data_IF_757043541342
#
_entry.id   IF_757043541342
#
_cell.length_a   1.000
_cell.length_b   1.000
_cell.length_c   1.000
_cell.angle_alpha   90.00
_cell.angle_beta   90.00
_cell.angle_gamma   90.00
#
_symmetry.space_group_name_H-M   'P 1'
#
loop_
_entity.id
_entity.type
_entity.pdbx_description
1 polymer ?
#
# COMPACT_ATOMS: atom_id res chain seq x y z
N UNK A 1 3.10 11.70 -9.93
CA UNK A 1 2.60 10.65 -8.87
C UNK A 1 3.48 9.07 -9.32
N UNK A 2 4.11 7.84 -8.38
CA UNK A 2 3.95 6.26 -9.39
C UNK A 2 2.77 6.19 -8.88
N UNK A 3 2.74 4.95 -10.20
CA UNK A 3 1.25 4.31 -10.28
C UNK A 3 1.74 2.56 -10.46
N UNK A 4 0.71 2.13 -9.78
CA UNK A 4 1.20 0.54 -9.45
C UNK A 4 0.11 -0.31 -9.46
N UNK A 5 0.05 -1.26 -10.62
CA UNK A 5 -0.99 -2.00 -10.70
C UNK A 5 -0.68 -3.02 -10.29
N UNK A 6 -1.52 -3.49 -9.21
CA UNK A 6 -0.90 -3.96 -8.10
C UNK A 6 -1.99 -5.03 -7.81
N UNK A 7 -1.48 -6.25 -6.64
CA UNK A 7 -2.90 -7.33 -6.25
C UNK A 7 -2.39 -7.80 -4.57
N UNK A 8 -2.84 -7.32 -4.09
CA UNK A 8 -2.62 -7.11 -2.17
C UNK A 8 -1.97 -8.76 -1.89
N UNK A 9 -3.07 -9.86 -2.24
CA UNK A 9 -2.07 -11.13 -1.80
C UNK A 9 -1.26 -11.48 -2.71
N UNK A 10 -0.47 -10.74 -4.03
CA UNK A 10 0.54 -11.27 -4.79
C UNK A 10 1.71 -11.20 -4.00
N UNK A 11 2.79 -12.06 -4.08
CA UNK A 11 4.21 -12.11 -3.52
C UNK A 11 4.91 -10.84 -3.76
N UNK A 12 5.00 -10.92 -5.14
CA UNK A 12 6.10 -9.89 -5.89
C UNK A 12 5.61 -8.67 -5.93
N UNK A 13 4.29 -7.99 -5.89
CA UNK A 13 3.45 -6.90 -5.73
C UNK A 13 3.75 -6.44 -3.71
N UNK A 14 3.83 -7.58 -2.77
CA UNK A 14 4.10 -7.34 -2.02
C UNK A 14 5.36 -6.61 -1.63
N UNK A 15 6.06 -7.29 -2.06
CA UNK A 15 8.13 -6.52 -2.56
C UNK A 15 8.31 -5.27 -3.28
N UNK A 16 6.98 -5.39 -3.98
CA UNK A 16 7.47 -3.60 -4.40
C UNK A 16 6.38 -2.59 -3.23
N UNK A 17 5.42 -3.22 -2.68
CA UNK A 17 4.98 -2.40 -1.54
C UNK A 17 5.77 -2.01 -0.36
N UNK A 18 6.35 -3.11 -0.24
CA UNK A 18 8.06 -2.82 1.05
C UNK A 18 8.82 -1.73 0.86
N UNK A 19 8.87 -1.76 -0.46
CA UNK A 19 10.10 -1.05 -0.89
C UNK A 19 9.35 0.41 -1.16
N UNK A 20 8.33 0.64 -1.60
CA UNK A 20 7.54 2.09 -1.73
C UNK A 20 7.56 2.49 -0.19
N UNK A 21 7.26 1.22 1.11
CA UNK A 21 7.00 1.68 2.22
C UNK A 21 8.82 1.98 3.04
N UNK A 22 9.46 1.52 2.36
CA UNK A 22 11.09 2.20 2.92
C UNK A 22 11.14 2.66 2.74
N UNK A 23 11.25 3.61 1.48
CA UNK A 23 11.62 4.70 0.85
C UNK A 23 10.40 5.58 1.00
N UNK A 24 9.26 5.45 1.74
CA UNK A 24 8.45 6.72 2.07
C UNK A 24 7.79 7.20 0.88
N UNK A 25 8.06 6.59 0.00
CA UNK A 25 7.08 7.01 -1.42
C UNK A 25 5.68 6.69 -1.57
N UNK A 26 4.86 8.02 -1.82
CA UNK A 26 3.32 7.46 -2.37
C UNK A 26 3.15 7.14 -4.10
N UNK A 27 2.26 5.93 -3.74
CA UNK A 27 1.89 6.21 -5.28
C UNK A 27 0.33 5.66 -5.03
N UNK A 28 -0.13 6.00 -6.30
CA UNK A 28 -1.41 5.31 -7.02
C UNK A 28 -1.53 4.32 -7.09
N UNK A 29 -2.28 3.46 -6.08
CA UNK A 29 -2.49 1.50 -6.51
C UNK A 29 -3.68 1.93 -7.19
N UNK A 30 -3.34 1.15 -8.14
CA UNK A 30 -4.33 0.11 -9.33
C UNK A 30 -5.00 -0.94 -9.12
N UNK A 31 -5.83 -1.18 -8.69
CA UNK A 31 -6.10 -2.67 -7.65
C UNK A 31 -6.33 -3.97 -9.25
N UNK A 32 -5.65 -5.32 -8.68
CA UNK A 32 -6.21 -5.97 -10.43
C UNK A 32 -6.29 -7.37 -9.47
N UNK A 33 -7.44 -7.35 -8.80
CA UNK A 33 -7.92 -8.92 -8.01
C UNK A 33 -8.15 -9.82 -9.67
N UNK A 34 -8.24 -11.00 -8.65
CA UNK A 34 -8.70 -12.21 -9.72
C UNK A 34 -9.92 -11.64 -10.66
N UNK A 35 -10.35 -12.15 -11.79
CA UNK A 35 -11.45 -11.40 -12.40
C UNK A 35 -12.05 -10.07 -12.25
N UNK A 36 -10.86 -9.45 -12.02
CA UNK A 36 -11.18 -7.82 -12.26
C UNK A 36 -11.88 -7.31 -13.57
N UNK A 37 -12.20 -6.55 -13.44
CA UNK A 37 -12.62 -5.84 -15.00
C UNK A 37 -11.85 -4.61 -15.77
N UNK A 38 -12.09 -3.86 -14.43
CA UNK A 38 -11.71 -2.45 -14.57
C UNK A 38 -9.80 -2.56 -14.94
N UNK A 39 -8.72 -2.44 -14.26
CA UNK A 39 -7.61 -2.11 -14.25
C UNK A 39 -6.74 -3.36 -15.25
N UNK A 40 -7.28 -4.46 -15.61
CA UNK A 40 -6.55 -5.81 -15.90
C UNK A 40 -6.23 -5.51 -17.11
N UNK A 41 -7.58 -5.27 -17.94
CA UNK A 41 -7.98 -5.47 -19.72
C UNK A 41 -6.72 -4.04 -19.95
N UNK A 42 -6.88 -2.37 -19.17
CA UNK A 42 -6.09 -1.72 -19.46
C UNK A 42 -4.75 -1.97 -19.44
N UNK A 43 -4.08 -2.64 -18.24
CA UNK A 43 -2.79 -3.35 -18.13
C UNK A 43 -2.47 -4.01 -19.39
N UNK A 44 -3.46 -4.49 -20.20
CA UNK A 44 -3.15 -5.57 -21.10
C UNK A 44 -2.97 -4.62 -22.21
N UNK A 45 -4.08 -3.39 -22.86
CA UNK A 45 -3.47 -2.69 -24.04
C UNK A 45 -2.42 -1.68 -23.87
N UNK A 46 -2.10 -1.38 -22.50
CA UNK A 46 -0.64 -0.50 -22.32
C UNK A 46 0.16 -1.26 -22.44
N UNK A 47 0.39 -2.60 -21.57
CA UNK A 47 2.07 -2.90 -21.53
C UNK A 47 2.00 -4.77 -22.54
N UNK A 48 0.79 -4.79 -22.80
CA UNK A 48 0.41 -6.27 -23.56
C UNK A 48 0.39 -7.41 -22.75
N UNK A 49 0.06 -7.91 -21.46
CA UNK A 49 -0.10 -8.68 -20.92
C UNK A 49 -0.44 -8.19 -19.41
N UNK A 50 -1.42 -9.16 -19.21
CA UNK A 50 -2.11 -9.31 -17.32
C UNK A 50 -0.42 -9.76 -16.63
N UNK A 51 0.55 -9.03 -16.58
CA UNK A 51 1.50 -9.07 -15.59
C UNK A 51 1.60 -8.30 -14.23
N UNK A 52 1.81 -8.59 -12.95
CA UNK A 52 2.09 -7.81 -11.80
C UNK A 52 3.15 -8.41 -11.17
N UNK A 53 3.53 -7.37 -10.38
CA UNK A 53 2.97 -5.99 -10.46
C UNK A 53 3.67 -4.77 -11.34
N UNK A 54 3.29 -3.82 -12.30
CA UNK A 54 3.36 -2.74 -13.16
C UNK A 54 3.68 -1.24 -12.61
N UNK A 55 4.67 -1.30 -12.47
CA UNK A 55 4.86 -0.20 -12.02
C UNK A 55 5.01 1.01 -13.40
N UNK A 56 4.24 2.39 -13.13
CA UNK A 56 4.18 3.50 -14.30
C UNK A 56 4.97 4.46 -13.47
N UNK A 57 5.98 5.21 -13.66
CA UNK A 57 6.75 6.78 -13.44
C UNK A 57 6.94 7.59 -14.00
N UNK A 58 5.69 8.66 -14.03
CA UNK A 58 5.49 9.63 -15.12
C UNK A 58 6.75 10.78 -14.82
N UNK A 59 7.32 10.79 -13.68
CA UNK A 59 8.54 11.45 -13.20
C UNK A 59 9.92 11.49 -14.24
N UNK A 60 9.90 10.22 -15.05
CA UNK A 60 10.95 9.88 -15.28
C UNK A 60 10.68 8.62 -16.94
N UNK A 61 9.22 9.04 -17.65
CA UNK A 61 8.47 8.50 -18.42
C UNK A 61 8.98 6.58 -18.38
N UNK A 62 8.95 6.16 -17.55
CA UNK A 62 9.62 4.45 -17.38
C UNK A 62 8.14 3.89 -17.07
N UNK A 63 8.39 2.73 -17.64
CA UNK A 63 7.21 1.86 -17.53
C UNK A 63 7.32 0.37 -17.20
N UNK A 64 7.46 -0.38 -16.49
CA UNK A 64 8.30 -1.76 -15.36
C UNK A 64 7.42 -2.85 -15.79
N UNK A 65 7.66 -3.86 -16.28
CA UNK A 65 7.33 -5.12 -15.49
C UNK A 65 8.31 -5.74 -14.49
N UNK A 66 8.62 -6.65 -13.51
CA UNK A 66 9.78 -8.04 -13.05
C UNK A 66 9.48 -6.68 -11.87
N UNK A 67 9.15 -7.61 -10.68
CA UNK A 67 9.27 -6.62 -9.42
C UNK A 67 10.63 -6.85 -9.14
N UNK A 68 11.45 -7.43 -9.20
CA UNK A 68 13.20 -7.27 -9.50
C UNK A 68 14.04 -6.14 -9.73
N UNK A 69 13.25 -5.89 -11.01
CA UNK A 69 13.76 -4.42 -11.86
C UNK A 69 13.14 -3.26 -11.39
N UNK A 70 11.57 -3.29 -10.48
CA UNK A 70 10.72 -2.13 -10.04
C UNK A 70 11.77 -1.64 -9.16
N UNK A 71 12.02 -3.13 -7.95
CA UNK A 71 13.08 -2.80 -7.02
C UNK A 71 13.77 -2.01 -7.33
N UNK A 72 15.03 -2.75 -8.51
CA UNK A 72 16.37 -1.88 -8.65
C UNK A 72 15.95 -0.70 -8.98
N UNK A 73 15.34 -0.11 -10.19
CA UNK A 73 14.95 0.50 -9.94
C UNK A 73 14.53 1.59 -9.09
N UNK A 74 13.30 1.95 -8.40
CA UNK A 74 13.36 2.70 -7.33
C UNK A 74 14.03 3.01 -6.38
N UNK A 75 15.40 1.67 -5.67
CA UNK A 75 16.27 2.19 -5.20
C UNK A 75 17.02 2.82 -5.96
N UNK A 76 17.23 2.92 -7.43
CA UNK A 76 18.36 3.45 -7.91
C UNK A 76 17.97 4.97 -8.25
N UNK A 77 16.61 5.42 -8.68
CA UNK A 77 16.41 7.11 -8.97
C UNK A 77 15.75 7.49 -7.05
N UNK A 78 14.99 6.83 -6.54
CA UNK A 78 14.19 7.87 -5.13
C UNK A 78 15.24 6.91 -3.57
N UNK A 79 16.28 5.62 -3.81
CA UNK A 79 17.08 5.38 -2.71
C UNK A 79 18.15 5.68 -2.93
N UNK A 80 18.51 6.64 -3.36
CA UNK A 80 20.03 7.66 -3.49
C UNK A 80 21.03 6.48 -3.89
N UNK A 81 20.76 5.73 -4.64
CA UNK A 81 21.77 4.43 -6.03
C UNK A 81 22.47 3.50 -4.93
N UNK A 82 21.97 3.29 -3.38
CA UNK A 82 22.16 2.08 -2.78
C UNK A 82 20.88 1.31 -2.54
N UNK A 83 21.40 0.10 -3.03
CA UNK A 83 20.24 -1.23 -2.46
C UNK A 83 20.92 -2.35 -0.73
N UNK A 84 20.24 -2.03 -0.15
CA UNK A 84 20.39 -2.76 1.05
C UNK A 84 20.46 -4.47 1.04
N UNK A 85 21.39 -4.70 1.57
CA UNK A 85 21.73 -5.93 1.49
C UNK A 85 20.78 -6.63 1.24
N UNK A 86 19.28 -6.73 1.93
CA UNK A 86 18.46 -7.83 1.67
C UNK A 86 17.91 -7.95 0.50
N UNK A 87 17.77 -6.90 -0.11
CA UNK A 87 17.07 -6.62 -1.65
C UNK A 87 18.76 -7.03 -2.79
N UNK A 88 19.92 -7.08 -2.27
CA UNK A 88 20.84 -7.66 -3.16
C UNK A 88 21.06 -9.01 -2.81
N UNK A 89 20.66 -9.57 -2.04
CA UNK A 89 20.71 -10.91 -1.95
C UNK A 89 19.06 -12.08 -2.74
N UNK A 90 18.60 -11.76 -3.40
CA UNK A 90 17.26 -12.09 -3.75
C UNK A 90 16.06 -12.18 -3.75
N UNK A 91 15.75 -11.83 -2.14
CA UNK A 91 14.18 -12.13 -1.67
C UNK A 91 14.22 -13.49 -1.04
N UNK A 92 15.42 -14.65 -1.02
CA UNK A 92 14.80 -15.86 -0.91
C UNK A 92 14.15 -16.31 0.60
N UNK A 93 14.90 -15.04 1.19
CA UNK A 93 14.57 -15.46 3.07
C UNK A 93 13.01 -15.45 2.66
N UNK A 94 12.67 -14.11 2.66
CA UNK A 94 10.87 -13.82 2.56
C UNK A 94 9.92 -15.46 2.16
N UNK A 95 10.27 -15.78 0.66
CA UNK A 95 9.39 -16.80 0.29
C UNK A 95 9.24 -18.36 1.41
N UNK A 96 10.66 -17.99 2.56
CA UNK A 96 10.19 -19.37 3.03
C UNK A 96 9.58 -18.77 4.30
N UNK A 97 9.28 -17.64 4.39
CA UNK A 97 8.11 -17.22 5.46
C UNK A 97 7.06 -17.25 4.92
N UNK A 98 6.72 -16.99 3.44
CA UNK A 98 5.53 -17.50 3.27
C UNK A 98 4.75 -18.26 3.33
N UNK A 99 5.06 -19.04 2.98
CA UNK A 99 4.71 -20.58 3.24
C UNK A 99 3.91 -21.03 4.80
N UNK A 100 4.53 -20.23 5.80
CA UNK A 100 3.76 -20.59 7.19
C UNK A 100 2.72 -19.97 6.60
N UNK A 101 2.46 -18.69 6.23
CA UNK A 101 0.84 -17.74 6.18
C UNK A 101 -0.40 -18.58 5.48
N UNK A 102 0.14 -19.95 5.61
CA UNK A 102 -1.13 -20.34 4.53
C UNK A 102 -3.09 -20.61 4.93
N UNK A 103 -3.34 -20.10 6.14
CA UNK A 103 -4.67 -20.33 6.33
C UNK A 103 -5.51 -18.95 5.70
N UNK A 104 -5.34 -18.39 4.92
CA UNK A 104 -6.05 -16.80 4.39
C UNK A 104 -6.24 -16.72 2.87
N UNK A 105 -5.64 -17.85 1.91
CA UNK A 105 -5.77 -17.88 1.02
C UNK A 105 -7.08 -17.40 -0.21
N UNK A 106 -7.61 -17.23 0.45
CA UNK A 106 -9.54 -16.93 -0.60
C UNK A 106 -9.82 -15.48 0.62
N UNK A 107 -9.46 -14.92 0.88
CA UNK A 107 -9.97 -13.53 1.36
C UNK A 107 -9.29 -12.41 0.23
N UNK A 108 -10.07 -11.44 -0.37
CA UNK A 108 -9.55 -10.08 -0.96
C UNK A 108 -9.09 -10.24 -2.04
N UNK A 109 -9.23 -12.42 -2.78
CA UNK A 109 -8.66 -12.41 -3.75
C UNK A 109 -9.27 -12.01 -5.11
N UNK A 110 -11.07 -12.34 -5.25
CA UNK A 110 -11.49 -12.12 -6.18
C UNK A 110 -11.96 -10.71 -6.60
N UNK A 111 -12.49 -10.24 -7.75
CA UNK A 111 -13.34 -8.95 -8.10
C UNK A 111 -14.75 -9.22 -7.16
N UNK A 112 -15.20 -8.00 -6.67
CA UNK A 112 -16.03 -7.66 -6.33
C UNK A 112 -16.33 -6.12 -6.28
N UNK A 113 -16.42 -5.65 -7.71
CA UNK A 113 -16.51 -4.39 -8.36
C UNK A 113 -17.41 -3.42 -7.74
N UNK A 114 -16.79 -2.44 -6.98
CA UNK A 114 -17.44 -1.75 -6.48
C UNK A 114 -17.36 -0.31 -7.29
N UNK A 115 -18.34 0.86 -7.17
CA UNK A 115 -19.09 1.96 -7.40
C UNK A 115 -17.06 3.15 -7.18
N UNK A 116 -17.02 3.46 -8.40
CA UNK A 116 -15.51 4.54 -8.76
C UNK A 116 -16.29 5.40 -7.62
N UNK A 117 -14.83 6.03 -6.44
CA UNK A 117 -14.87 7.24 -6.15
C UNK A 117 -14.54 8.66 -7.04
N UNK A 118 -15.75 9.77 -7.09
CA UNK A 118 -14.95 10.72 -8.00
C UNK A 118 -13.49 11.52 -8.08
N UNK A 119 -13.18 11.39 -6.70
CA UNK A 119 -12.44 12.07 -6.13
C UNK A 119 -11.47 10.51 -5.35
N UNK A 120 -9.89 10.26 -5.76
CA UNK A 120 -9.16 9.52 -5.17
C UNK A 120 -9.20 9.31 -3.52
N UNK A 121 -9.77 8.32 -2.87
CA UNK A 121 -9.31 8.03 -1.34
C UNK A 121 -7.98 8.13 -1.32
N UNK A 122 -7.26 8.39 0.10
CA UNK A 122 -6.15 8.12 0.40
C UNK A 122 -6.19 7.45 1.80
N UNK A 123 -5.14 6.31 1.72
CA UNK A 123 -4.96 5.62 2.56
C UNK A 123 -3.68 5.77 3.37
N UNK A 124 -3.44 5.94 4.45
CA UNK A 124 -2.36 6.04 4.99
C UNK A 124 -2.07 4.82 5.63
N UNK A 125 -1.19 3.73 5.08
CA UNK A 125 -0.68 2.65 5.41
C UNK A 125 0.88 2.41 5.28
N UNK A 126 1.19 0.90 5.92
CA UNK A 126 2.53 0.38 5.68
C UNK A 126 2.29 -1.17 5.29
N UNK A 127 3.09 -1.53 4.66
CA UNK A 127 3.23 -3.13 4.28
C UNK A 127 2.68 -3.47 5.44
N UNK A 128 3.92 -4.05 6.59
CA UNK A 128 3.62 -5.23 7.67
C UNK A 128 2.10 -4.85 8.58
N UNK A 129 1.54 -3.47 8.62
CA UNK A 129 0.68 -3.13 9.53
C UNK A 129 -0.69 -4.81 9.17
N UNK A 130 -0.95 -5.16 10.36
CA UNK A 130 -2.05 -6.06 9.55
C UNK A 130 -3.62 -5.64 9.86
N UNK A 131 -3.43 -4.60 10.45
CA UNK A 131 -5.03 -4.00 9.97
C UNK A 131 -5.31 -3.20 9.06
N UNK A 132 -3.72 -2.28 8.13
CA UNK A 132 -4.04 -1.85 6.98
C UNK A 132 -4.07 -3.18 6.14
N UNK A 133 -3.46 -3.94 5.45
CA UNK A 133 -3.70 -4.97 4.93
C UNK A 133 -5.71 -5.47 4.64
N UNK A 134 -6.15 -5.54 5.91
CA UNK A 134 -7.58 -5.77 5.73
C UNK A 134 -8.31 -4.58 4.81
N UNK A 135 -7.97 -3.70 5.14
CA UNK A 135 -8.34 -2.28 4.39
C UNK A 135 -8.17 -2.57 2.68
N UNK A 136 -6.41 -2.81 2.97
CA UNK A 136 -6.00 -3.43 1.23
C UNK A 136 -6.43 -4.05 0.97
N UNK A 137 -6.88 -5.47 1.22
CA UNK A 137 -7.86 -6.40 0.58
C UNK A 137 -9.09 -5.68 -0.16
N UNK A 138 -9.90 -5.22 0.82
CA UNK A 138 -11.37 -5.28 0.59
C UNK A 138 -10.67 -3.86 -0.62
N UNK A 139 -10.24 -2.46 -0.85
CA UNK A 139 -9.93 -1.80 -1.75
C UNK A 139 -9.43 -2.58 -3.26
N UNK A 140 -8.75 -3.41 -2.74
CA UNK A 140 -8.19 -4.71 -3.57
C UNK A 140 -9.19 -5.23 -4.23
N UNK A 141 -10.09 -6.11 -4.16
CA UNK A 141 -11.69 -6.64 -3.90
C UNK A 141 -12.22 -6.08 -4.76
N UNK A 142 -12.29 -4.70 -4.29
CA UNK A 142 -13.80 -3.22 -5.06
C UNK A 142 -13.15 -3.04 -6.21
N UNK A 143 -11.80 -3.24 -6.71
CA UNK A 143 -11.28 -2.33 -7.50
C UNK A 143 -11.58 -0.96 -7.62
N UNK A 144 -11.06 -0.80 -6.01
CA UNK A 144 -11.13 1.19 -5.74
C UNK A 144 -9.80 1.48 -6.03
N UNK A 145 -9.49 2.58 -7.14
CA UNK A 145 -7.86 2.89 -7.00
C UNK A 145 -8.05 4.33 -5.83
N UNK A 146 -6.96 4.10 -5.68
CA UNK A 146 -6.67 4.96 -4.30
C UNK A 146 -4.90 5.58 -3.81
N UNK A 147 -4.39 6.88 -3.25
CA UNK A 147 -3.17 7.06 -3.05
C UNK A 147 -3.01 6.36 -1.59
N UNK A 148 -2.06 5.89 -1.83
CA UNK A 148 -1.21 5.09 -0.98
C UNK A 148 -0.08 6.04 -0.07
N UNK A 149 -0.64 6.42 1.14
CA UNK A 149 0.32 7.11 1.88
C UNK A 149 1.22 6.46 2.58
N UNK A 150 2.04 6.31 2.39
CA UNK A 150 3.44 5.40 3.29
C UNK A 150 3.63 6.06 4.42
N UNK A 151 3.31 5.35 5.40
CA UNK A 151 3.70 5.38 7.00
C UNK A 151 4.54 4.38 7.65
N UNK A 152 5.87 4.08 6.74
CA UNK A 152 7.00 3.59 7.29
C UNK A 152 7.68 3.40 8.82
N UNK A 153 8.62 2.61 9.40
CA UNK A 153 8.80 3.07 10.57
C UNK A 153 10.16 2.84 10.57
N UNK A 154 10.69 4.05 10.91
CA UNK A 154 12.25 4.15 10.59
C UNK A 154 12.77 3.95 11.71
N UNK A 155 12.32 4.78 13.19
CA UNK A 155 12.77 4.78 14.14
C UNK A 155 12.03 3.35 15.58
N UNK A 156 12.94 3.02 16.47
CA UNK A 156 12.67 2.39 17.71
C UNK A 156 11.60 2.92 18.67
N UNK A 157 11.11 4.12 18.84
CA UNK A 157 10.25 4.54 19.41
C UNK A 157 9.06 4.53 18.78
N UNK A 158 9.02 4.62 17.30
CA UNK A 158 7.57 3.91 16.55
C UNK A 158 6.94 2.97 16.39
N UNK A 159 7.97 1.79 17.45
CA UNK A 159 7.25 0.51 17.80
C UNK A 159 6.66 0.08 18.88
N UNK A 160 6.89 1.19 19.92
CA UNK A 160 6.36 1.05 20.99
C UNK A 160 4.36 1.69 21.16
N UNK A 161 4.04 0.72 21.77
CA UNK A 161 2.57 0.76 21.57
C UNK A 161 2.28 2.11 22.56
N UNK A 162 1.03 2.18 22.36
CA UNK A 162 0.09 3.21 22.40
C UNK A 162 0.28 3.77 24.09
N UNK A 163 0.06 2.90 24.77
CA UNK A 163 0.00 2.93 25.98
C UNK A 163 1.35 3.19 26.71
N UNK A 164 2.49 2.37 26.41
CA UNK A 164 4.15 2.78 26.62
C UNK A 164 4.03 4.11 26.55
N UNK A 165 3.38 4.60 25.20
CA UNK A 165 4.01 5.93 24.76
C UNK A 165 3.87 6.72 25.70
N UNK A 166 1.96 6.72 26.48
CA UNK A 166 1.73 7.59 26.60
C UNK A 166 2.59 7.46 28.65
N UNK A 167 2.43 6.33 29.14
CA UNK A 167 3.55 6.25 30.34
C UNK A 167 4.65 6.73 30.37
N UNK A 168 5.33 6.88 29.18
CA UNK A 168 6.66 7.25 28.86
C UNK A 168 6.95 8.69 28.41
N UNK A 169 5.86 9.08 28.61
CA UNK A 169 5.32 10.99 27.70
C UNK A 169 6.15 11.00 26.39
N UNK A 170 6.42 10.07 25.89
CA UNK A 170 7.07 9.83 24.48
C UNK A 170 6.43 9.81 23.78
N UNK A 171 6.25 11.07 22.82
CA UNK A 171 5.51 10.86 21.29
C UNK A 171 6.73 11.19 20.54
N UNK A 172 7.08 9.81 19.33
CA UNK A 172 8.15 9.42 18.40
C UNK A 172 7.60 11.29 17.69
N UNK A 173 8.80 12.02 17.35
CA UNK A 173 9.13 12.80 16.58
C UNK A 173 9.40 12.33 15.48
N UNK A 174 8.38 11.81 14.22
CA UNK A 174 8.89 11.14 12.98
C UNK A 174 9.24 12.04 11.89
N UNK A 175 10.57 11.98 11.22
CA UNK A 175 11.17 12.56 10.21
C UNK A 175 10.31 12.52 9.26
N UNK A 176 9.52 11.22 8.65
CA UNK A 176 8.49 10.72 7.79
C UNK A 176 7.41 11.77 7.25
N UNK A 177 7.33 12.33 6.16
CA UNK A 177 6.59 13.52 5.68
C UNK A 177 4.88 12.97 6.52
N UNK A 178 4.70 11.78 5.47
CA UNK A 178 3.05 11.54 5.79
C UNK A 178 2.86 11.15 7.46
N UNK A 179 4.09 10.76 8.21
CA UNK A 179 3.24 10.48 9.66
C UNK A 179 3.16 11.87 10.15
N UNK A 180 4.13 12.98 9.70
CA UNK A 180 4.26 14.47 10.17
C UNK A 180 2.91 14.90 9.66
N UNK A 181 2.28 14.89 8.35
CA UNK A 181 0.96 15.63 7.37
C UNK A 181 -0.15 14.55 8.82
N UNK A 182 -0.06 13.54 8.99
CA UNK A 182 -1.44 12.62 9.67
C UNK A 182 -1.70 13.12 10.78
N UNK A 183 -0.22 13.41 11.70
CA UNK A 183 -0.39 14.10 13.27
C UNK A 183 -0.63 15.25 13.05
N UNK A 184 -0.01 16.13 11.95
CA UNK A 184 -0.78 17.23 12.30
C UNK A 184 -2.36 17.66 12.15
N UNK A 185 -2.81 16.62 11.04
CA UNK A 185 -3.92 17.05 10.61
C UNK A 185 -5.34 16.52 11.26
N UNK A 186 -4.74 14.83 12.11
CA UNK A 186 -5.99 14.56 13.04
C UNK A 186 -5.43 14.70 14.43
N UNK A 187 -4.26 15.44 14.53
CA UNK A 187 -3.94 15.15 15.79
C UNK A 187 -3.33 13.70 16.66
N UNK A 188 -3.61 12.35 15.83
CA UNK A 188 -2.88 11.31 16.27
C UNK A 188 -2.85 10.40 15.19
N UNK A 189 -1.29 9.36 15.51
CA UNK A 189 -0.56 8.85 14.49
C UNK A 189 -1.08 7.37 14.81
N UNK A 190 -2.53 6.95 14.32
CA UNK A 190 -2.75 5.49 14.16
C UNK A 190 -2.96 4.88 12.84
N UNK A 191 -2.86 3.65 12.15
CA UNK A 191 -2.98 2.77 11.47
C UNK A 191 -3.69 1.86 11.21
N UNK A 192 -4.45 1.89 10.18
CA UNK A 192 -4.78 2.51 9.47
C UNK A 192 -5.29 3.97 9.24
N UNK A 193 -5.41 5.11 8.71
CA UNK A 193 -6.33 5.92 8.17
C UNK A 193 -6.70 6.09 6.90
N UNK A 194 -7.96 5.93 6.57
CA UNK A 194 -8.59 6.49 5.34
C UNK A 194 -9.06 7.92 5.64
N UNK A 195 -8.44 8.04 4.31
CA UNK A 195 -9.53 9.75 4.05
C UNK A 195 -10.23 9.58 2.87
N UNK A 196 -11.89 10.13 2.69
CA UNK A 196 -12.24 10.02 1.78
C UNK A 196 -12.55 11.77 1.07
N UNK A 197 -11.91 12.54 0.18
CA UNK A 197 -12.51 13.45 -0.25
C UNK A 197 -13.70 13.93 -0.78
N UNK A 198 -14.51 12.88 -0.90
CA UNK A 198 -15.89 12.93 -1.96
C UNK A 198 -16.66 13.43 -0.60
N UNK A 199 -16.61 12.72 0.29
CA UNK A 199 -17.58 13.14 1.98
C UNK A 199 -17.06 13.81 3.12
N UNK A 200 -16.14 14.17 2.92
CA UNK A 200 -15.13 14.40 3.60
C UNK A 200 -14.56 14.31 5.20
N UNK A 201 -15.00 12.46 5.38
CA UNK A 201 -14.71 11.87 6.18
C UNK A 201 -13.46 11.33 6.05
N UNK A 202 -12.70 11.65 7.25
CA UNK A 202 -11.24 10.40 8.24
C UNK A 202 -11.72 9.64 8.79
N UNK A 203 -11.14 8.72 9.04
CA UNK A 203 -11.31 6.98 9.88
C UNK A 203 -10.15 6.67 9.84
N UNK A 204 -9.89 5.80 11.16
CA UNK A 204 -8.43 4.95 11.67
C UNK A 204 -8.66 3.51 12.49
N UNK A 205 -10.35 3.34 12.48
CA UNK A 205 -10.52 1.46 12.98
C UNK A 205 -10.54 1.04 11.60
N UNK A 206 -9.77 -0.44 11.28
CA UNK A 206 -10.08 -0.69 10.21
C UNK A 206 -11.15 -1.56 10.21
N UNK A 207 -12.17 -1.98 11.01
CA UNK A 207 -13.82 -2.26 11.41
C UNK A 207 -14.36 -1.41 10.76
N UNK A 208 -14.33 -0.44 11.04
CA UNK A 208 -15.07 1.51 10.50
C UNK A 208 -14.93 1.36 9.28
N UNK A 209 -13.72 1.56 8.58
CA UNK A 209 -13.63 1.79 7.39
C UNK A 209 -13.82 0.16 6.30
N UNK A 210 -14.19 -0.83 6.58
CA UNK A 210 -14.39 -1.80 5.94
C UNK A 210 -15.89 -1.43 5.64
N UNK A 211 -16.89 -1.19 6.90
CA UNK A 211 -18.03 -0.70 6.98
C UNK A 211 -18.09 0.08 6.46
N UNK A 212 -17.61 0.75 6.25
CA UNK A 212 -18.06 2.48 5.14
C UNK A 212 -17.65 2.12 3.81
N UNK A 213 -16.28 1.96 3.72
CA UNK A 213 -16.30 1.54 1.87
C UNK A 213 -17.15 0.55 1.23
N UNK A 214 -18.13 -0.59 2.03
CA UNK A 214 -18.53 -1.60 1.85
C UNK A 214 -20.11 -1.00 1.54
N UNK A 215 -20.67 -0.02 2.34
CA UNK A 215 -21.56 0.74 2.10
C UNK A 215 -21.81 2.06 1.62
N UNK A 216 -20.58 2.74 1.15
CA UNK A 216 -20.67 4.16 0.16
C UNK A 216 -20.33 3.31 -1.07
N UNK A 217 -19.40 2.58 -1.11
CA UNK A 217 -19.17 2.17 -2.24
C UNK A 217 -19.37 0.61 -2.92
N UNK A 218 -19.90 -0.26 -2.12
CA UNK A 218 -20.19 -1.07 -2.69
C UNK A 218 -21.36 -1.59 -3.72
N UNK A 219 -21.30 -2.43 -4.25
CA UNK A 219 -22.57 -2.65 -5.59
C UNK A 219 -23.34 -3.54 -4.70
#
# INVERSE_FOLDING_TARGET
MLQLYDIENCPYCRLVREVLTELDLDVLVLPCPKGGERFRPELVERGGKAQFPYLIDPNTDVELYESLDIIAYLFKTYGGGERPLKWKLGGLQTFGSMLASAPRLNRGMRARTGDVPEQLLELYSFESSPYARLVREQLCAMEIPYVLRNCGRTLASEWLPPPVRSALKKTPESELENRRHLLHREGKLSIPYLYDPNTDQGMFESGDILTYLQDTYGS
#
